data_IF_685394954710
#
_entry.id   IF_685394954710
#
_cell.length_a   1.000
_cell.length_b   1.000
_cell.length_c   1.000
_cell.angle_alpha   90.00
_cell.angle_beta   90.00
_cell.angle_gamma   90.00
#
_symmetry.space_group_name_H-M   'P 1'
#
loop_
_entity.id
_entity.type
_entity.pdbx_description
1 polymer ?
#
# COMPACT_ATOMS: atom_id res chain seq x y z
N UNK A 1 -30.85 8.48 64.66
CA UNK A 1 -31.14 10.21 63.82
C UNK A 1 -29.59 10.18 64.23
N UNK A 2 -28.76 10.53 63.23
CA UNK A 2 -28.33 11.10 62.78
C UNK A 2 -27.08 10.72 62.46
N UNK A 3 -26.50 11.35 60.36
CA UNK A 3 -25.91 11.01 59.00
C UNK A 3 -25.00 10.35 58.84
N UNK A 4 -24.68 10.08 58.08
CA UNK A 4 -23.87 9.50 57.58
C UNK A 4 -23.39 10.38 56.88
N UNK A 5 -21.74 10.96 57.15
CA UNK A 5 -20.90 12.10 55.75
C UNK A 5 -19.26 11.53 55.71
N UNK A 6 -19.59 10.41 54.92
CA UNK A 6 -18.30 9.84 54.25
C UNK A 6 -16.93 11.29 53.83
N UNK A 7 -16.16 11.15 54.67
CA UNK A 7 -15.07 12.52 54.26
C UNK A 7 -14.38 11.61 53.22
N UNK A 8 -14.33 11.58 51.91
CA UNK A 8 -13.25 11.15 51.12
C UNK A 8 -12.28 12.12 51.09
N UNK A 9 -10.71 12.05 51.39
CA UNK A 9 -9.74 12.36 51.30
C UNK A 9 -9.33 12.52 49.57
N UNK A 10 -9.93 13.96 49.22
CA UNK A 10 -8.93 13.96 47.74
C UNK A 10 -7.95 14.04 47.67
N UNK A 11 -7.04 13.46 47.57
CA UNK A 11 -5.26 13.59 47.38
C UNK A 11 -5.05 14.46 45.79
N UNK A 12 -4.80 15.83 46.59
CA UNK A 12 -4.33 16.48 45.49
C UNK A 12 -3.64 16.03 44.32
N UNK A 13 -3.64 16.10 43.12
CA UNK A 13 -2.71 15.87 41.75
C UNK A 13 -1.66 16.31 41.82
N UNK A 14 -0.73 15.95 42.21
CA UNK A 14 1.23 16.11 42.58
C UNK A 14 1.35 16.37 41.32
N UNK A 15 2.35 17.68 40.74
CA UNK A 15 2.67 18.17 39.79
C UNK A 15 3.57 17.42 39.53
N UNK A 16 4.49 17.21 38.20
CA UNK A 16 5.25 16.57 37.58
C UNK A 16 6.76 17.30 37.98
N UNK A 17 7.30 16.74 38.52
CA UNK A 17 8.67 17.19 38.68
C UNK A 17 9.39 17.06 37.67
N UNK A 18 9.02 18.03 36.48
CA UNK A 18 9.99 17.34 35.35
C UNK A 18 10.95 18.65 35.35
N UNK A 19 11.94 18.87 36.02
CA UNK A 19 13.59 19.14 35.78
C UNK A 19 14.03 18.34 34.62
N UNK A 20 13.79 18.49 33.40
CA UNK A 20 14.11 17.47 32.29
C UNK A 20 15.57 17.76 32.08
N UNK A 21 16.22 17.32 31.76
CA UNK A 21 17.84 17.27 31.70
C UNK A 21 17.95 17.67 30.15
N UNK A 22 18.49 18.79 30.05
CA UNK A 22 18.21 19.36 28.79
C UNK A 22 19.39 18.78 27.63
N UNK A 23 19.55 17.85 27.90
CA UNK A 23 20.41 17.05 27.29
C UNK A 23 19.41 15.60 26.24
N UNK A 24 18.37 15.67 27.29
CA UNK A 24 17.44 14.69 26.56
C UNK A 24 16.03 15.15 25.69
N UNK A 25 16.16 16.72 25.90
CA UNK A 25 14.88 17.25 25.38
C UNK A 25 15.49 17.11 23.21
N UNK A 26 16.65 17.19 23.25
CA UNK A 26 17.76 16.55 21.79
C UNK A 26 17.13 15.26 20.89
N UNK A 27 16.45 14.50 21.36
CA UNK A 27 15.94 13.58 20.92
C UNK A 27 14.75 13.06 19.99
N UNK A 28 13.96 14.27 20.39
CA UNK A 28 12.10 14.25 20.00
C UNK A 28 11.78 14.63 18.86
N UNK A 29 10.97 14.63 18.20
CA UNK A 29 10.33 15.18 17.73
C UNK A 29 9.27 16.26 18.10
N UNK A 30 9.37 17.63 18.06
CA UNK A 30 8.60 18.50 17.90
C UNK A 30 7.46 18.77 17.02
N UNK A 31 6.61 19.87 17.68
CA UNK A 31 5.62 20.24 16.50
C UNK A 31 4.38 19.17 16.16
N UNK A 32 4.57 18.28 15.98
CA UNK A 32 4.04 16.87 15.24
C UNK A 32 2.63 17.33 14.85
N UNK A 33 1.94 18.22 15.79
CA UNK A 33 0.19 18.27 15.46
C UNK A 33 -0.07 19.02 14.14
N UNK A 34 -1.14 18.85 13.68
CA UNK A 34 -1.38 19.57 12.85
C UNK A 34 -2.55 20.42 13.39
N UNK A 35 -2.12 22.53 13.33
CA UNK A 35 -3.64 23.19 14.10
C UNK A 35 -4.43 23.32 13.17
N UNK A 36 -5.48 22.74 13.55
CA UNK A 36 -7.08 22.90 13.02
C UNK A 36 -7.98 23.68 13.27
N UNK A 37 -7.36 24.16 14.36
CA UNK A 37 -8.89 25.12 15.00
C UNK A 37 -8.07 26.75 14.33
N UNK A 38 -9.36 27.56 13.53
CA UNK A 38 -9.29 28.74 13.37
C UNK A 38 -8.94 29.68 14.10
N UNK A 39 -9.16 29.73 15.08
CA UNK A 39 -9.19 31.08 15.97
C UNK A 39 -7.40 30.36 16.90
N UNK A 40 -6.91 29.26 16.42
CA UNK A 40 -5.78 28.98 17.15
C UNK A 40 -4.74 30.45 17.01
N UNK A 41 -4.19 31.20 16.24
CA UNK A 41 -3.22 32.23 15.98
C UNK A 41 -4.43 33.52 15.32
N UNK A 42 -5.91 33.60 15.77
CA UNK A 42 -6.48 35.05 15.95
C UNK A 42 -6.17 35.81 16.43
N UNK A 43 -4.95 35.63 17.63
CA UNK A 43 -4.17 36.89 18.58
C UNK A 43 -3.49 37.28 17.57
N UNK A 44 -2.65 36.53 16.71
CA UNK A 44 -1.68 37.13 15.68
C UNK A 44 -2.22 37.61 14.51
N UNK A 45 -3.34 38.04 14.46
CA UNK A 45 -4.35 38.37 13.10
C UNK A 45 -4.24 37.21 12.02
N UNK A 46 -3.59 35.74 12.22
CA UNK A 46 -3.79 34.78 11.37
C UNK A 46 -4.66 34.07 11.30
N UNK A 47 -5.94 34.15 10.17
CA UNK A 47 -7.24 33.57 9.54
C UNK A 47 -6.63 31.87 9.32
N UNK A 48 -7.38 31.07 9.85
CA UNK A 48 -6.84 29.66 9.80
C UNK A 48 -7.94 29.01 9.45
N UNK A 49 -9.02 29.43 8.95
CA UNK A 49 -10.64 29.35 8.02
C UNK A 49 -10.27 28.16 7.47
N UNK A 50 -10.76 26.95 6.84
CA UNK A 50 -10.49 25.92 5.96
C UNK A 50 -11.17 27.09 4.44
N UNK A 51 -10.80 27.87 3.63
CA UNK A 51 -11.38 28.46 2.40
C UNK A 51 -10.94 27.22 1.07
N UNK A 52 -11.90 27.07 0.62
CA UNK A 52 -11.91 26.24 -0.72
C UNK A 52 -11.05 26.90 -1.83
N UNK A 53 -11.26 27.92 -1.92
CA UNK A 53 -10.61 28.93 -3.22
C UNK A 53 -9.41 28.51 -2.50
N UNK A 54 -8.78 28.76 -1.37
CA UNK A 54 -6.85 28.86 -1.18
C UNK A 54 -6.80 27.34 -1.65
N UNK A 55 -7.32 26.01 -0.91
CA UNK A 55 -7.05 24.93 -0.97
C UNK A 55 -6.80 24.86 -2.97
N UNK A 56 -7.84 25.22 -3.58
CA UNK A 56 -7.72 24.61 -5.00
C UNK A 56 -6.84 25.69 -5.80
N UNK A 57 -6.06 26.93 -5.31
CA UNK A 57 -5.00 27.46 -5.91
C UNK A 57 -3.95 27.10 -5.21
N UNK A 58 -3.77 26.64 -4.12
CA UNK A 58 -2.66 26.18 -3.67
C UNK A 58 -2.15 24.50 -3.59
N UNK A 59 -3.07 23.46 -3.81
CA UNK A 59 -3.03 22.38 -4.40
C UNK A 59 -2.20 22.19 -5.30
N UNK A 60 -1.22 20.99 -5.23
CA UNK A 60 -0.71 20.34 -6.38
C UNK A 60 0.12 19.42 -6.59
N UNK A 61 -0.49 18.96 -7.71
CA UNK A 61 0.49 17.56 -7.99
C UNK A 61 1.64 17.28 -8.75
N UNK A 62 2.51 17.15 -8.55
CA UNK A 62 4.02 17.02 -9.35
C UNK A 62 4.29 15.30 -9.88
N UNK A 63 4.18 15.12 -10.50
CA UNK A 63 4.60 13.84 -10.88
C UNK A 63 6.15 13.45 -10.49
N UNK A 64 6.93 12.70 -10.56
CA UNK A 64 8.36 12.71 -10.69
C UNK A 64 9.37 11.90 -11.49
N UNK A 65 8.69 10.57 -11.08
CA UNK A 65 9.10 9.31 -11.86
C UNK A 65 7.44 8.56 -12.07
N UNK A 66 7.30 7.58 -13.36
CA UNK A 66 6.41 6.96 -13.50
C UNK A 66 7.01 5.53 -14.65
N UNK A 67 6.94 4.87 -13.67
CA UNK A 67 7.06 3.00 -14.43
C UNK A 67 6.45 2.61 -14.62
N UNK A 68 6.41 1.08 -15.18
CA UNK A 68 5.04 0.36 -15.35
C UNK A 68 4.21 -0.04 -13.59
N UNK A 69 4.99 -0.21 -13.12
CA UNK A 69 4.78 -0.76 -11.58
C UNK A 69 4.93 -0.28 -10.71
N UNK A 70 5.17 0.88 -10.73
CA UNK A 70 6.01 2.01 -9.64
C UNK A 70 5.35 3.89 -10.08
N UNK A 71 4.69 4.79 -8.80
CA UNK A 71 5.17 6.05 -9.08
C UNK A 71 5.66 6.21 -8.10
N UNK A 72 6.05 7.84 -8.12
CA UNK A 72 6.62 8.33 -7.12
C UNK A 72 6.05 10.23 -7.79
N UNK A 73 5.18 10.81 -6.61
CA UNK A 73 4.90 12.50 -7.26
C UNK A 73 4.70 12.92 -5.68
N UNK A 74 4.62 14.17 -6.05
CA UNK A 74 4.37 15.21 -4.70
C UNK A 74 2.91 15.64 -4.82
N UNK A 75 2.73 15.13 -3.59
CA UNK A 75 1.40 16.44 -2.83
C UNK A 75 1.20 17.47 -2.27
N UNK A 76 1.27 18.48 -2.52
CA UNK A 76 1.71 19.94 -1.94
C UNK A 76 0.44 20.57 -1.65
N UNK A 77 0.27 20.76 -0.23
CA UNK A 77 -0.80 21.85 0.20
C UNK A 77 -1.87 20.79 0.59
N UNK A 78 -1.61 19.61 0.84
CA UNK A 78 -2.61 19.14 1.70
C UNK A 78 -2.12 18.66 2.59
N UNK A 79 -3.69 18.14 3.78
CA UNK A 79 -3.23 17.82 5.41
C UNK A 79 -2.93 16.39 5.25
N UNK A 80 -2.19 15.94 6.81
CA UNK A 80 -1.78 14.65 6.63
C UNK A 80 -3.07 14.02 6.97
N UNK A 81 -4.15 14.32 6.94
CA UNK A 81 -5.27 13.38 7.56
C UNK A 81 -5.69 12.55 5.92
N UNK A 82 -5.91 13.34 5.13
CA UNK A 82 -6.21 13.52 3.70
C UNK A 82 -5.73 12.30 3.22
N UNK A 83 -3.93 12.71 2.94
CA UNK A 83 -2.97 12.18 2.72
C UNK A 83 -2.77 10.57 3.36
N UNK A 84 -2.96 10.45 4.81
CA UNK A 84 -3.12 9.20 5.06
C UNK A 84 -4.47 8.55 4.73
N UNK A 85 -5.30 8.56 4.15
CA UNK A 85 -6.53 8.63 4.14
C UNK A 85 -6.56 7.94 2.53
N UNK A 86 -5.80 8.33 1.55
CA UNK A 86 -5.53 8.11 0.52
C UNK A 86 -4.06 6.62 0.86
N UNK A 87 -3.53 6.70 1.39
CA UNK A 87 -2.36 5.89 1.71
C UNK A 87 -3.33 4.56 2.24
N UNK A 88 -4.22 4.38 2.74
CA UNK A 88 -4.94 3.65 3.73
C UNK A 88 -6.00 2.98 2.77
N UNK A 89 -6.81 3.48 1.94
CA UNK A 89 -7.29 3.44 0.57
C UNK A 89 -6.57 2.30 0.45
N UNK A 90 -5.99 3.34 -0.65
CA UNK A 90 -4.46 2.15 -1.29
C UNK A 90 -4.55 0.55 -1.07
N UNK A 91 -4.07 0.64 0.26
CA UNK A 91 -3.80 -0.78 1.20
C UNK A 91 -5.18 -1.62 0.98
N UNK A 92 -5.84 -1.28 1.75
CA UNK A 92 -7.24 -1.92 2.30
C UNK A 92 -8.61 -1.86 1.42
N UNK A 93 -8.84 -1.19 0.46
CA UNK A 93 -10.03 -0.71 0.22
C UNK A 93 -10.15 -0.34 -1.29
N UNK A 94 -9.18 -0.49 -1.98
CA UNK A 94 -9.16 -0.80 -3.48
C UNK A 94 -9.29 -2.22 -3.66
N UNK A 95 -10.27 -2.50 -4.53
CA UNK A 95 -10.71 -4.11 -5.12
C UNK A 95 -9.68 -4.43 -5.67
N UNK A 96 -9.20 -6.04 -5.89
CA UNK A 96 -8.41 -6.42 -6.49
C UNK A 96 -8.97 -8.42 -6.88
N UNK A 97 -8.63 -8.54 -8.05
CA UNK A 97 -9.35 -10.48 -8.14
C UNK A 97 -8.11 -10.95 -7.38
N UNK A 98 -8.21 -12.11 -6.92
CA UNK A 98 -7.50 -13.04 -5.87
C UNK A 98 -8.27 -14.18 -6.10
N UNK A 99 -7.21 -15.74 -5.97
CA UNK A 99 -8.02 -16.88 -5.51
C UNK A 99 -8.17 -16.89 -4.08
N UNK A 100 -9.41 -17.34 -4.15
CA UNK A 100 -10.11 -17.85 -2.60
C UNK A 100 -10.43 -19.39 -2.48
N UNK A 101 -11.15 -19.83 -3.76
CA UNK A 101 -11.97 -21.19 -3.47
C UNK A 101 -10.26 -22.37 -4.28
N UNK A 102 -9.56 -23.21 -3.70
CA UNK A 102 -9.04 -24.43 -4.44
C UNK A 102 -9.56 -25.71 -4.34
N UNK A 103 -9.67 -26.36 -5.63
CA UNK A 103 -10.68 -27.67 -5.79
C UNK A 103 -9.40 -28.62 -5.77
N UNK A 104 -9.27 -29.03 -5.10
CA UNK A 104 -7.45 -30.12 -5.31
C UNK A 104 -8.24 -31.79 -5.59
N UNK A 105 -8.34 -32.03 -6.97
CA UNK A 105 -8.53 -33.86 -7.48
C UNK A 105 -7.11 -34.12 -6.92
N UNK A 106 -5.94 -34.15 -7.19
CA UNK A 106 -4.98 -34.98 -6.53
C UNK A 106 -4.16 -33.93 -6.45
N UNK A 107 -3.37 -34.40 -4.83
CA UNK A 107 -1.99 -33.92 -4.69
C UNK A 107 -1.14 -34.97 -3.95
N UNK A 108 -0.10 -35.35 -4.89
CA UNK A 108 0.79 -36.15 -4.48
C UNK A 108 2.31 -35.87 -3.90
N UNK A 109 2.31 -34.64 -3.99
CA UNK A 109 3.89 -33.77 -3.22
C UNK A 109 3.81 -33.63 -1.97
N UNK A 110 4.68 -33.19 -1.85
CA UNK A 110 5.39 -32.83 -0.42
C UNK A 110 4.70 -31.92 0.14
N UNK A 111 4.38 -30.94 -0.19
CA UNK A 111 3.46 -29.59 -0.02
C UNK A 111 2.02 -30.00 0.14
N UNK A 112 1.78 -29.64 1.96
CA UNK A 112 0.09 -30.04 2.31
C UNK A 112 -1.08 -29.05 1.15
N UNK A 113 -1.99 -29.59 1.04
CA UNK A 113 -2.89 -28.90 0.52
C UNK A 113 -3.34 -27.34 0.94
N UNK A 114 -3.63 -27.11 2.48
CA UNK A 114 -3.92 -25.60 3.05
C UNK A 114 -2.44 -24.72 2.31
N UNK A 115 -1.04 -25.53 2.62
CA UNK A 115 -0.06 -24.52 2.07
C UNK A 115 -0.16 -24.39 0.79
N UNK A 116 -0.37 -25.45 -0.24
CA UNK A 116 -0.09 -25.15 -1.63
C UNK A 116 -1.46 -24.10 -1.95
N UNK A 117 -3.22 -23.95 -1.61
CA UNK A 117 -4.18 -23.25 -1.31
C UNK A 117 -3.44 -21.92 -1.03
N UNK A 118 -2.94 -21.65 0.22
CA UNK A 118 -2.39 -20.52 0.99
C UNK A 118 -1.73 -19.70 -0.24
N UNK A 119 -0.23 -20.48 -0.63
CA UNK A 119 0.76 -19.87 -2.11
C UNK A 119 0.03 -19.59 -3.20
N UNK A 120 -1.48 -20.37 -3.64
CA UNK A 120 -1.70 -19.79 -4.87
C UNK A 120 -2.78 -18.55 -4.62
N UNK A 121 -3.11 -18.68 -3.38
CA UNK A 121 -3.92 -17.30 -3.09
C UNK A 121 -3.45 -15.92 -3.39
N UNK A 122 -2.03 -15.93 -3.02
CA UNK A 122 -0.76 -14.93 -3.04
C UNK A 122 -0.40 -14.80 -4.21
N UNK A 123 -0.63 -15.16 -5.40
CA UNK A 123 -0.53 -15.00 -6.66
C UNK A 123 -1.11 -13.90 -7.42
N UNK A 124 -0.22 -12.86 -7.06
CA UNK A 124 -1.22 -11.63 -8.05
C UNK A 124 -1.71 -11.66 -9.36
N UNK A 125 -2.74 -11.42 -9.83
CA UNK A 125 -3.86 -11.99 -11.26
C UNK A 125 -3.84 -10.46 -11.59
N UNK A 126 -3.51 -10.81 -12.92
CA UNK A 126 -3.37 -9.47 -14.21
C UNK A 126 -4.55 -9.69 -14.64
N UNK A 127 -5.69 -8.77 -13.78
CA UNK A 127 -7.02 -8.54 -14.59
C UNK A 127 -7.58 -7.14 -14.34
N UNK A 128 -8.40 -6.69 -14.81
CA UNK A 128 -8.93 -5.65 -14.21
C UNK A 128 -9.98 -6.02 -13.60
N UNK A 129 -10.67 -5.07 -12.46
CA UNK A 129 -11.36 -6.17 -11.18
C UNK A 129 -12.24 -5.16 -11.24
N UNK A 130 -13.25 -3.74 -12.19
CA UNK A 130 -14.05 -3.17 -12.55
C UNK A 130 -14.20 -4.06 -13.11
N UNK A 131 -14.37 -4.63 -13.92
CA UNK A 131 -15.44 -5.75 -14.85
C UNK A 131 -15.57 -6.72 -14.75
N UNK A 132 -15.77 -6.98 -13.02
CA UNK A 132 -16.02 -7.74 -12.06
C UNK A 132 -16.75 -7.35 -11.31
N UNK A 133 -17.69 -7.82 -10.82
CA UNK A 133 -19.38 -8.03 -9.71
C UNK A 133 -18.73 -9.14 -8.48
N UNK A 134 -19.26 -8.29 -7.20
CA UNK A 134 -19.27 -8.98 -6.05
C UNK A 134 -20.30 -10.27 -6.17
N UNK A 135 -19.55 -11.40 -4.88
CA UNK A 135 -20.41 -12.67 -5.00
C UNK A 135 -21.02 -12.52 -3.83
N UNK A 136 -22.44 -11.85 -4.41
CA UNK A 136 -23.57 -11.79 -3.44
C UNK A 136 -24.44 -13.33 -3.02
N UNK A 137 -24.44 -14.41 -3.80
CA UNK A 137 -25.22 -15.19 -3.15
C UNK A 137 -24.11 -16.91 -3.07
N UNK A 138 -22.81 -16.41 -3.13
CA UNK A 138 -21.94 -17.44 -3.40
C UNK A 138 -22.14 -18.49 -4.66
N UNK A 139 -23.28 -18.19 -5.48
CA UNK A 139 -22.97 -19.11 -7.32
C UNK A 139 -22.10 -18.66 -7.62
N UNK A 140 -20.79 -19.28 -8.05
CA UNK A 140 -20.20 -18.74 -9.38
C UNK A 140 -20.60 -18.44 -10.33
N UNK A 141 -20.41 -17.24 -11.22
CA UNK A 141 -20.88 -17.04 -12.61
C UNK A 141 -19.29 -16.53 -13.24
N UNK A 142 -19.90 -16.42 -14.75
CA UNK A 142 -19.07 -15.22 -15.44
C UNK A 142 -18.50 -14.33 -15.40
N UNK A 143 -18.92 -12.99 -14.45
CA UNK A 143 -19.33 -12.26 -13.86
C UNK A 143 -18.46 -11.84 -12.84
N UNK A 144 -18.61 -12.89 -11.91
CA UNK A 144 -17.47 -12.65 -10.49
C UNK A 144 -16.88 -13.86 -10.14
N UNK A 145 -16.20 -14.73 -10.79
CA UNK A 145 -15.85 -15.70 -10.83
C UNK A 145 -14.84 -15.82 -11.99
N UNK A 146 -13.19 -16.10 -11.72
CA UNK A 146 -12.40 -16.50 -12.80
C UNK A 146 -11.61 -17.54 -12.26
N UNK A 147 -11.57 -19.15 -13.39
CA UNK A 147 -11.18 -20.22 -12.85
C UNK A 147 -9.90 -20.57 -13.66
N UNK A 148 -9.09 -21.36 -13.04
CA UNK A 148 -7.80 -21.82 -13.53
C UNK A 148 -7.62 -23.23 -12.68
N UNK A 149 -7.50 -23.48 -13.94
CA UNK A 149 -6.58 -25.11 -13.80
C UNK A 149 -4.77 -24.87 -13.96
N UNK A 150 -4.68 -25.90 -12.85
CA UNK A 150 -2.97 -26.38 -13.04
C UNK A 150 -2.98 -27.71 -12.81
N UNK A 151 -2.34 -28.28 -13.85
CA UNK A 151 -2.28 -29.53 -14.40
C UNK A 151 -0.73 -30.07 -14.25
N UNK A 152 0.46 -30.60 -13.18
CA UNK A 152 1.61 -30.88 -13.41
C UNK A 152 1.81 -32.33 -12.71
N UNK A 153 2.11 -32.81 -13.47
CA UNK A 153 3.09 -34.25 -13.35
C UNK A 153 4.36 -34.66 -13.67
N UNK A 154 5.37 -35.07 -13.09
CA UNK A 154 6.92 -35.50 -13.00
C UNK A 154 7.13 -36.66 -13.22
N UNK A 155 7.39 -37.42 -14.40
CA UNK A 155 7.30 -38.70 -14.90
C UNK A 155 8.37 -39.60 -13.76
N UNK A 156 7.97 -40.27 -13.86
CA UNK A 156 9.38 -41.69 -13.29
C UNK A 156 10.76 -41.25 -14.04
N UNK A 157 11.47 -41.14 -13.31
CA UNK A 157 13.08 -40.90 -14.11
C UNK A 157 13.52 -39.65 -14.69
N UNK A 158 12.55 -38.83 -15.10
CA UNK A 158 12.93 -37.42 -15.09
C UNK A 158 13.82 -36.53 -13.60
N UNK A 159 14.31 -35.16 -13.55
CA UNK A 159 14.95 -34.61 -12.97
C UNK A 159 13.56 -34.13 -12.39
N UNK A 160 13.48 -33.40 -10.95
CA UNK A 160 12.47 -32.57 -9.97
C UNK A 160 11.92 -31.58 -11.39
N UNK A 161 10.77 -31.51 -11.09
CA UNK A 161 9.98 -30.31 -11.99
C UNK A 161 9.79 -29.18 -10.85
N UNK A 162 9.81 -28.06 -11.02
CA UNK A 162 9.61 -26.70 -10.37
C UNK A 162 8.45 -26.81 -11.02
N UNK A 163 7.38 -26.07 -10.76
CA UNK A 163 6.15 -25.91 -10.92
C UNK A 163 6.18 -24.29 -10.92
N UNK A 164 5.93 -23.48 -11.71
CA UNK A 164 5.26 -21.94 -11.57
C UNK A 164 3.92 -21.60 -11.91
N UNK A 165 3.89 -20.29 -11.80
CA UNK A 165 2.75 -19.98 -11.65
C UNK A 165 2.42 -19.63 -13.14
N UNK A 166 3.09 -19.61 -14.02
CA UNK A 166 2.88 -19.98 -15.65
C UNK A 166 2.19 -21.11 -16.55
N UNK A 167 2.00 -22.18 -15.55
CA UNK A 167 1.07 -23.49 -15.19
C UNK A 167 -0.10 -23.29 -14.92
N UNK A 168 -0.64 -22.34 -14.35
CA UNK A 168 -2.16 -21.45 -14.30
C UNK A 168 -2.64 -21.31 -15.89
N UNK A 169 -3.46 -22.52 -16.12
CA UNK A 169 -4.09 -21.98 -17.77
C UNK A 169 -5.48 -21.14 -17.08
N UNK A 170 -6.28 -20.47 -17.57
CA UNK A 170 -7.25 -19.72 -17.41
C UNK A 170 -8.45 -20.89 -18.38
N UNK A 171 -9.47 -21.13 -17.41
CA UNK A 171 -10.84 -21.56 -18.43
C UNK A 171 -12.28 -20.68 -18.51
N UNK A 172 -12.37 -20.22 -19.71
CA UNK A 172 -13.19 -19.58 -19.90
C UNK A 172 -14.87 -19.62 -19.99
N UNK A 173 -14.58 -21.14 -19.85
CA UNK A 173 -16.11 -21.59 -19.92
C UNK A 173 -16.25 -22.36 -18.46
N UNK A 174 -15.26 -21.84 -17.49
CA UNK A 174 -15.73 -21.99 -15.78
C UNK A 174 -15.03 -23.87 -15.47
N UNK A 175 -15.44 -24.28 -14.46
CA UNK A 175 -14.94 -25.58 -13.73
C UNK A 175 -14.93 -26.53 -14.42
N UNK A 176 -14.26 -27.41 -15.15
CA UNK A 176 -14.07 -28.78 -15.56
C UNK A 176 -14.64 -29.99 -14.46
N UNK A 177 -14.00 -29.28 -13.37
CA UNK A 177 -14.54 -30.37 -11.99
C UNK A 177 -15.86 -30.71 -11.96
N UNK A 178 -16.59 -31.99 -12.17
CA UNK A 178 -17.96 -32.28 -11.67
C UNK A 178 -18.11 -32.14 -10.42
N UNK A 179 -19.54 -31.74 -9.85
CA UNK A 179 -20.11 -31.05 -8.51
C UNK A 179 -20.36 -33.18 -8.05
N UNK A 180 -20.10 -33.21 -6.83
CA UNK A 180 -20.88 -34.57 -6.59
C UNK A 180 -21.95 -34.17 -5.61
N UNK A 181 -23.10 -34.73 -6.64
CA UNK A 181 -24.45 -34.18 -6.49
C UNK A 181 -24.86 -35.65 -6.29
N UNK A 182 -25.02 -36.55 -5.33
CA UNK A 182 -26.18 -37.24 -5.00
C UNK A 182 -27.42 -37.42 -5.79
N UNK A 183 -27.53 -38.21 -6.83
CA UNK A 183 -28.39 -38.58 -7.64
C UNK A 183 -27.97 -38.06 -9.00
N UNK A 184 -27.47 -38.83 -10.42
CA UNK A 184 -27.33 -38.33 -11.52
C UNK A 184 -28.97 -38.70 -12.21
N UNK A 185 -29.12 -37.27 -13.11
CA UNK A 185 -30.44 -38.00 -13.66
C UNK A 185 -29.74 -38.16 -15.03
N UNK A 186 -30.53 -38.96 -16.10
CA UNK A 186 -29.51 -39.95 -16.84
C UNK A 186 -29.20 -38.71 -18.33
N UNK A 187 -29.50 -38.23 -18.40
CA UNK A 187 -29.69 -36.83 -19.10
C UNK A 187 -29.08 -35.55 -19.43
N UNK A 188 -28.94 -34.56 -18.26
CA UNK A 188 -28.13 -33.31 -18.04
C UNK A 188 -26.92 -33.82 -17.81
N UNK A 189 -26.53 -32.71 -18.68
CA UNK A 189 -24.60 -32.01 -18.17
C UNK A 189 -24.57 -32.47 -16.78
N UNK A 190 -23.22 -32.81 -16.31
CA UNK A 190 -22.84 -32.99 -15.18
C UNK A 190 -22.76 -31.51 -14.67
N UNK A 191 -23.04 -31.19 -13.72
CA UNK A 191 -23.08 -30.23 -12.38
C UNK A 191 -21.67 -30.04 -12.59
N UNK A 192 -20.94 -28.57 -12.35
CA UNK A 192 -19.82 -28.04 -12.12
C UNK A 192 -19.66 -27.18 -11.41
N UNK A 193 -18.38 -26.52 -10.61
CA UNK A 193 -18.57 -26.14 -9.59
C UNK A 193 -19.07 -24.48 -9.91
N UNK A 194 -19.42 -24.27 -11.41
CA UNK A 194 -19.72 -22.72 -11.76
C UNK A 194 -20.78 -23.28 -12.64
N UNK A 195 -21.23 -21.96 -12.69
CA UNK A 195 -22.42 -22.19 -13.61
C UNK A 195 -22.59 -20.81 -14.70
N UNK A 196 -21.71 -20.90 -15.92
CA UNK A 196 -21.28 -19.58 -17.08
C UNK A 196 -22.35 -19.81 -17.34
N UNK A 197 -23.13 -18.61 -18.14
CA UNK A 197 -23.91 -18.43 -19.03
C UNK A 197 -22.92 -18.86 -20.33
N UNK A 198 -22.22 -18.11 -20.48
CA UNK A 198 -21.40 -17.97 -21.75
C UNK A 198 -19.68 -18.11 -21.66
N UNK A 199 -18.97 -18.20 -22.49
CA UNK A 199 -17.63 -18.25 -22.72
C UNK A 199 -17.19 -17.12 -22.23
N UNK A 200 -16.25 -16.70 -21.09
CA UNK A 200 -15.50 -15.11 -20.69
C UNK A 200 -14.62 -14.70 -21.83
N UNK A 201 -14.04 -15.64 -23.00
CA UNK A 201 -13.26 -15.39 -24.03
C UNK A 201 -14.49 -14.77 -25.60
N UNK A 202 -15.27 -14.70 -25.31
CA UNK A 202 -16.41 -14.28 -26.28
C UNK A 202 -16.94 -12.94 -25.58
N UNK A 203 -16.46 -12.01 -24.56
CA UNK A 203 -17.19 -10.89 -23.87
C UNK A 203 -15.57 -10.53 -24.86
N UNK A 204 -16.37 -8.59 -25.34
CA UNK A 204 -15.18 -7.67 -25.95
C UNK A 204 -14.43 -7.38 -24.79
N UNK A 205 -14.63 -7.61 -23.38
CA UNK A 205 -13.80 -6.41 -22.83
C UNK A 205 -12.59 -7.62 -22.30
N UNK A 206 -12.84 -9.23 -22.96
CA UNK A 206 -11.62 -10.07 -22.54
C UNK A 206 -10.77 -10.16 -23.62
N UNK A 207 -11.19 -10.05 -24.73
CA UNK A 207 -10.55 -10.73 -26.24
C UNK A 207 -9.42 -9.86 -26.32
N UNK A 208 -9.05 -8.93 -25.58
CA UNK A 208 -7.73 -8.44 -25.63
C UNK A 208 -6.69 -8.32 -24.63
N UNK A 209 -7.16 -9.06 -23.63
CA UNK A 209 -6.06 -8.83 -22.19
C UNK A 209 -6.56 -10.05 -22.03
N UNK A 210 -5.57 -11.05 -21.87
CA UNK A 210 -4.83 -12.39 -21.23
C UNK A 210 -5.19 -12.38 -19.90
N UNK A 211 -6.07 -12.79 -19.58
CA UNK A 211 -6.41 -13.54 -17.99
C UNK A 211 -5.18 -14.38 -17.52
N UNK A 212 -4.39 -14.30 -16.80
CA UNK A 212 -3.44 -14.82 -15.84
C UNK A 212 -2.74 -14.33 -14.70
N UNK A 213 -1.65 -14.84 -14.22
CA UNK A 213 -0.88 -14.44 -13.09
C UNK A 213 0.42 -12.99 -14.00
N UNK A 214 0.11 -11.95 -12.95
CA UNK A 214 1.42 -11.31 -13.42
C UNK A 214 2.85 -11.89 -13.82
N UNK A 215 3.13 -12.34 -12.34
CA UNK A 215 4.63 -13.39 -13.14
C UNK A 215 4.51 -14.60 -13.21
N UNK A 216 4.98 -14.57 -14.26
CA UNK A 216 4.66 -16.28 -15.03
C UNK A 216 5.88 -17.16 -13.55
N UNK A 217 7.25 -16.69 -13.25
CA UNK A 217 8.14 -17.08 -12.90
C UNK A 217 7.89 -17.48 -11.02
N UNK A 218 6.83 -17.40 -10.59
CA UNK A 218 6.53 -17.57 -9.43
C UNK A 218 6.81 -18.93 -8.94
N UNK A 219 6.89 -19.62 -8.19
CA UNK A 219 8.00 -21.06 -7.77
C UNK A 219 6.29 -21.52 -6.80
N UNK A 220 5.39 -22.20 -7.15
CA UNK A 220 4.43 -22.97 -6.73
C UNK A 220 4.75 -24.01 -6.16
N UNK A 221 5.15 -25.14 -6.17
CA UNK A 221 5.98 -26.07 -5.69
C UNK A 221 6.90 -26.82 -6.56
N UNK A 222 7.50 -28.19 -5.96
CA UNK A 222 9.07 -28.84 -6.78
C UNK A 222 8.35 -30.16 -6.18
N UNK A 223 8.55 -30.91 -7.76
CA UNK A 223 7.73 -31.90 -7.62
C UNK A 223 9.13 -33.12 -7.57
N UNK A 224 8.86 -34.03 -7.25
CA UNK A 224 9.87 -35.35 -7.27
C UNK A 224 9.35 -36.42 -8.52
N UNK A 225 10.27 -37.17 -9.00
CA UNK A 225 9.65 -38.26 -10.10
C UNK A 225 8.38 -39.01 -9.52
N UNK A 226 7.47 -39.46 -10.14
CA UNK A 226 6.08 -40.03 -10.11
C UNK A 226 5.33 -39.20 -9.11
N UNK A 227 5.47 -37.70 -9.00
CA UNK A 227 4.67 -36.35 -8.03
C UNK A 227 3.54 -36.28 -8.92
N UNK A 228 2.22 -35.88 -8.56
CA UNK A 228 1.66 -34.95 -9.56
C UNK A 228 0.83 -33.83 -8.44
N UNK A 229 0.49 -32.70 -9.41
CA UNK A 229 -0.53 -32.19 -8.92
C UNK A 229 -1.69 -31.70 -9.58
N UNK A 230 -2.71 -31.79 -9.63
CA UNK A 230 -3.75 -31.42 -10.19
C UNK A 230 -4.93 -30.81 -9.81
N UNK A 231 -5.26 -29.46 -10.09
CA UNK A 231 -6.31 -28.70 -9.11
C UNK A 231 -7.07 -27.29 -9.98
N UNK A 232 -8.10 -27.07 -9.32
CA UNK A 232 -8.77 -25.88 -10.22
C UNK A 232 -8.71 -24.54 -8.88
N UNK A 233 -8.41 -23.36 -9.32
CA UNK A 233 -8.33 -22.19 -8.53
C UNK A 233 -9.18 -21.16 -8.99
N UNK A 234 -10.40 -21.12 -8.01
CA UNK A 234 -11.44 -19.86 -8.32
C UNK A 234 -10.98 -18.75 -7.47
N UNK A 235 -10.65 -17.64 -8.72
CA UNK A 235 -10.53 -16.09 -8.30
C UNK A 235 -12.02 -15.40 -7.89
N UNK A 236 -11.87 -14.49 -7.14
CA UNK A 236 -12.72 -13.83 -7.04
C UNK A 236 -12.44 -11.90 -6.47
N UNK A 237 -13.33 -11.34 -6.71
CA UNK A 237 -13.63 -9.66 -6.33
C UNK A 237 -13.27 -9.67 -4.91
N UNK A 238 -12.24 -8.94 -4.20
CA UNK A 238 -12.31 -8.86 -2.58
C UNK A 238 -11.46 -7.37 -2.89
N UNK A 239 -11.42 -6.95 -1.06
CA UNK A 239 -10.70 -5.68 -0.96
C UNK A 239 -9.44 -6.25 0.30
N UNK A 240 -7.78 -5.21 0.27
CA UNK A 240 -7.36 -6.02 1.19
C UNK A 240 -7.70 -5.88 2.84
N UNK A 241 -8.90 -5.34 2.85
CA UNK A 241 -9.50 -4.96 4.21
C UNK A 241 -9.59 -6.27 4.81
N UNK A 242 -10.41 -7.32 3.77
CA UNK A 242 -10.94 -8.92 4.38
C UNK A 242 -9.17 -9.69 4.46
N UNK A 243 -8.40 -9.73 3.45
CA UNK A 243 -7.24 -9.99 3.32
C UNK A 243 -5.94 -9.63 2.68
N UNK A 244 -4.78 -9.73 2.90
CA UNK A 244 -3.65 -8.74 2.46
C UNK A 244 -3.52 -9.42 0.74
N UNK A 245 -4.14 -10.53 0.62
CA UNK A 245 -3.59 -11.49 -0.97
C UNK A 245 -4.74 -10.16 -1.75
N UNK A 246 -6.04 -9.34 -1.09
CA UNK A 246 -6.36 -8.76 -2.27
C UNK A 246 -5.63 -6.53 -1.79
N UNK A 247 -4.47 -6.76 -1.60
CA UNK A 247 -4.17 -5.74 -1.66
C UNK A 247 -3.80 -5.20 -3.02
N UNK A 248 -3.65 -4.60 -3.94
CA UNK A 248 -3.32 -4.09 -4.86
C UNK A 248 -1.94 -3.37 -5.12
N UNK A 249 -1.12 -3.60 -3.82
CA UNK A 249 0.12 -2.47 -3.87
C UNK A 249 0.68 -3.58 -3.23
N UNK A 250 2.19 -3.54 -3.59
CA UNK A 250 3.38 -4.10 -2.57
C UNK A 250 3.42 -3.40 -1.49
N UNK A 251 3.87 -1.96 -1.83
CA UNK A 251 3.76 -1.17 -0.59
C UNK A 251 3.29 0.48 -1.14
N UNK A 252 2.64 1.05 -0.36
CA UNK A 252 2.14 2.46 -0.59
C UNK A 252 2.21 3.45 0.68
N UNK A 253 3.33 4.35 0.79
CA UNK A 253 3.61 4.78 1.70
C UNK A 253 4.00 6.46 1.33
N UNK A 254 4.17 7.33 1.92
CA UNK A 254 4.64 8.55 1.96
C UNK A 254 5.64 9.52 2.97
N UNK A 255 6.58 10.26 2.69
CA UNK A 255 7.48 11.06 3.68
C UNK A 255 7.08 12.24 3.52
N UNK A 256 7.16 13.62 4.69
CA UNK A 256 6.84 14.65 4.19
C UNK A 256 8.37 15.14 3.73
N UNK A 257 8.59 16.02 2.56
CA UNK A 257 9.45 16.60 2.23
C UNK A 257 10.70 17.13 3.51
N UNK A 258 11.91 16.28 3.13
CA UNK A 258 12.45 17.12 4.34
C UNK A 258 13.00 18.88 3.92
N UNK A 259 13.02 19.21 4.70
CA UNK A 259 13.96 20.74 4.90
C UNK A 259 14.94 20.85 5.63
N UNK A 260 16.14 21.26 5.51
CA UNK A 260 17.49 21.02 5.83
C UNK A 260 17.54 22.94 6.17
N UNK A 261 18.01 23.48 7.37
CA UNK A 261 18.09 24.28 7.29
C UNK A 261 19.58 24.71 8.22
N UNK A 262 20.10 25.74 7.35
CA UNK A 262 21.68 26.35 7.77
C UNK A 262 21.28 27.21 8.63
N UNK A 263 21.81 27.17 9.92
CA UNK A 263 21.25 28.52 11.45
C UNK A 263 22.58 29.27 10.87
N UNK A 264 23.66 28.83 10.50
CA UNK A 264 24.80 29.78 10.94
C UNK A 264 25.46 29.36 9.23
N UNK A 265 26.68 30.27 9.18
CA UNK A 265 27.36 29.84 8.08
C UNK A 265 28.30 28.74 8.11
N UNK A 266 28.80 27.53 7.35
CA UNK A 266 29.74 26.47 8.09
C UNK A 266 30.74 26.44 6.79
N UNK A 267 31.91 27.50 7.20
CA UNK A 267 32.94 27.40 6.20
C UNK A 267 34.22 26.07 6.33
N UNK A 268 34.88 26.09 4.98
CA UNK A 268 36.61 25.38 5.50
C UNK A 268 36.01 23.65 5.83
N UNK A 269 36.90 23.39 6.82
CA UNK A 269 36.88 22.18 7.47
C UNK A 269 35.62 21.42 8.11
N UNK A 270 35.01 22.59 8.32
CA UNK A 270 33.74 22.66 9.10
C UNK A 270 32.62 21.99 7.92
N UNK A 271 32.51 22.48 6.92
CA UNK A 271 31.86 22.05 5.08
C UNK A 271 32.03 20.60 5.20
N UNK A 272 33.34 20.42 4.86
CA UNK A 272 33.72 19.57 4.38
C UNK A 272 33.91 18.13 5.59
N UNK A 273 33.69 18.44 6.45
CA UNK A 273 33.26 17.22 7.69
C UNK A 273 32.30 17.22 7.27
N UNK A 274 31.07 18.49 7.63
CA UNK A 274 29.45 17.89 7.16
C UNK A 274 29.04 17.27 5.82
N UNK A 275 29.32 17.42 5.09
CA UNK A 275 29.27 16.67 3.68
C UNK A 275 30.31 15.21 3.88
N UNK A 276 31.10 14.94 4.36
CA UNK A 276 31.55 13.34 4.85
C UNK A 276 30.27 13.12 6.08
N UNK A 277 29.62 13.44 6.55
CA UNK A 277 28.27 12.74 7.80
C UNK A 277 27.20 12.36 7.04
N UNK A 278 27.55 13.13 5.84
CA UNK A 278 26.07 12.85 4.70
C UNK A 278 26.19 11.85 3.75
N UNK A 279 25.46 10.65 4.08
CA UNK A 279 25.68 9.32 3.27
C UNK A 279 25.00 9.72 1.53
N UNK A 280 24.15 10.58 1.71
CA UNK A 280 23.24 10.77 0.64
C UNK A 280 23.70 11.98 0.00
N UNK A 281 24.69 12.41 0.26
CA UNK A 281 25.11 14.14 -0.39
C UNK A 281 24.38 15.12 -0.28
N UNK A 282 23.28 15.54 0.44
CA UNK A 282 22.43 16.32 0.58
C UNK A 282 23.17 17.82 0.63
N UNK A 283 24.73 17.66 1.24
CA UNK A 283 25.19 19.00 1.25
C UNK A 283 26.34 18.56 0.46
N UNK A 284 26.81 20.41 -0.42
CA UNK A 284 27.67 20.60 -1.46
C UNK A 284 28.31 21.60 -1.14
N UNK A 285 29.38 21.62 -1.77
CA UNK A 285 30.33 23.01 -1.50
C UNK A 285 30.42 24.00 -2.61
N UNK A 286 30.13 25.09 -1.91
CA UNK A 286 30.57 26.36 -2.93
C UNK A 286 31.59 27.30 -2.93
N UNK A 287 32.51 27.58 -3.68
CA UNK A 287 33.91 28.36 -3.54
C UNK A 287 33.30 29.51 -3.34
N UNK A 288 33.53 30.60 -2.52
CA UNK A 288 33.89 32.00 -2.06
C UNK A 288 34.50 32.70 -2.56
N UNK A 289 34.53 34.00 -3.38
CA UNK A 289 35.21 34.48 -3.01
C UNK A 289 36.74 34.99 -2.37
N UNK A 290 37.86 35.27 -2.24
CA UNK A 290 38.92 34.81 -1.25
C UNK A 290 39.30 33.50 -1.04
N UNK A 291 38.78 32.30 -1.46
CA UNK A 291 39.12 31.36 -1.43
C UNK A 291 38.58 30.14 -0.43
N UNK A 292 37.86 31.02 -0.13
CA UNK A 292 36.66 29.99 1.35
C UNK A 292 35.84 28.79 0.39
N UNK A 293 35.39 28.01 1.33
CA UNK A 293 34.84 26.81 1.12
C UNK A 293 33.27 27.09 1.73
N UNK A 294 32.04 27.13 1.34
CA UNK A 294 30.92 27.60 1.84
C UNK A 294 30.07 25.89 1.70
N UNK A 295 29.47 25.53 2.67
CA UNK A 295 28.52 24.16 3.05
C UNK A 295 27.02 24.99 2.00
N UNK A 296 26.36 24.28 1.24
CA UNK A 296 25.02 24.62 0.74
C UNK A 296 24.08 23.62 1.23
N UNK A 297 22.90 23.56 1.07
CA UNK A 297 22.02 22.48 1.19
C UNK A 297 21.27 22.35 -0.73
N UNK A 298 22.08 21.50 -1.05
CA UNK A 298 22.16 21.17 -2.52
C UNK A 298 20.62 20.58 -3.06
N UNK A 299 20.58 19.21 -2.13
CA UNK A 299 19.63 18.54 -2.15
C UNK A 299 18.84 17.87 -0.97
N UNK A 300 17.63 18.04 -0.50
CA UNK A 300 16.98 18.15 0.33
C UNK A 300 16.31 17.31 0.47
N UNK A 301 15.80 16.97 -0.70
CA UNK A 301 14.41 15.62 -0.66
C UNK A 301 15.60 14.80 -0.76
N UNK A 302 16.49 14.28 -1.31
CA UNK A 302 17.41 13.07 -0.78
C UNK A 302 17.58 12.78 0.74
N UNK A 303 17.52 13.34 1.24
CA UNK A 303 17.72 13.79 2.90
C UNK A 303 16.70 12.15 3.22
N UNK A 304 17.23 10.94 3.71
CA UNK A 304 16.52 10.30 4.62
C UNK A 304 16.67 10.64 6.18
N UNK A 305 16.33 11.81 6.78
CA UNK A 305 16.66 11.97 7.96
C UNK A 305 17.64 11.18 9.34
N UNK A 306 18.48 10.78 8.60
CA UNK A 306 19.52 9.93 9.51
C UNK A 306 20.24 10.36 11.05
N UNK A 307 19.90 11.80 11.21
CA UNK A 307 20.32 12.32 11.77
C UNK A 307 21.80 12.65 12.55
N UNK A 308 22.77 11.66 11.24
CA UNK A 308 24.05 12.30 11.82
C UNK A 308 24.51 13.66 11.85
N UNK A 309 24.36 14.70 10.85
CA UNK A 309 24.41 15.69 10.11
C UNK A 309 23.84 16.39 12.20
N UNK A 310 23.01 16.12 12.96
CA UNK A 310 23.34 17.08 13.83
C UNK A 310 23.68 16.43 15.21
N UNK A 311 24.04 15.12 14.87
CA UNK A 311 24.97 14.43 16.22
C UNK A 311 26.74 14.70 15.97
N UNK A 312 26.67 14.96 17.61
CA UNK A 312 27.88 15.88 17.87
C UNK A 312 27.66 17.46 19.43
N UNK A 313 28.38 17.70 19.54
CA UNK A 313 28.29 19.16 20.49
C UNK A 313 28.31 20.29 19.29
N UNK A 314 28.13 21.70 18.99
CA UNK A 314 27.63 22.37 18.59
C UNK A 314 26.78 22.19 17.06
N UNK A 315 26.99 20.73 16.31
CA UNK A 315 25.93 20.78 15.21
C UNK A 315 24.71 20.72 15.45
N UNK A 316 23.86 21.15 16.86
CA UNK A 316 22.77 20.74 16.95
C UNK A 316 22.35 22.59 16.51
N UNK A 317 23.01 23.48 16.70
CA UNK A 317 22.72 24.86 16.59
C UNK A 317 23.14 25.44 15.71
N UNK A 318 23.85 24.57 14.91
CA UNK A 318 24.04 24.75 13.44
C UNK A 318 23.42 24.28 12.05
N UNK A 319 23.03 23.03 12.11
CA UNK A 319 21.99 22.62 11.30
C UNK A 319 20.44 22.12 12.02
N UNK A 320 19.34 22.71 11.53
CA UNK A 320 18.11 22.67 11.75
C UNK A 320 17.39 21.79 10.76
N UNK A 321 17.52 20.25 11.45
CA UNK A 321 16.28 19.38 10.52
C UNK A 321 14.62 19.40 10.81
N UNK A 322 13.86 19.44 9.55
CA UNK A 322 12.52 20.03 9.81
C UNK A 322 12.25 19.02 8.26
N UNK A 323 10.71 19.42 8.48
CA UNK A 323 9.77 18.51 7.54
C UNK A 323 8.65 19.29 7.22
N UNK A 324 8.46 20.09 5.58
CA UNK A 324 7.53 20.62 5.46
C UNK A 324 5.70 20.01 5.36
N UNK A 325 4.99 20.37 6.19
CA UNK A 325 3.83 19.62 6.53
C UNK A 325 2.90 19.23 5.96
N UNK A 326 2.53 20.39 4.81
CA UNK A 326 1.96 20.16 3.61
C UNK A 326 2.39 19.45 2.36
N UNK A 327 3.79 19.46 2.28
CA UNK A 327 4.51 18.49 1.08
C UNK A 327 5.16 17.38 1.28
N UNK A 328 3.57 16.28 1.04
CA UNK A 328 4.21 14.83 0.68
C UNK A 328 4.84 14.32 -0.12
N UNK A 329 5.90 13.31 -0.40
CA UNK A 329 6.36 12.68 -1.76
C UNK A 329 5.68 11.30 -1.37
N UNK A 330 4.58 10.90 -2.04
CA UNK A 330 4.46 9.84 -2.17
C UNK A 330 4.72 9.07 -3.42
N UNK A 331 5.04 7.77 -2.84
CA UNK A 331 5.60 6.42 -3.56
C UNK A 331 4.53 5.18 -3.60
N UNK A 332 4.33 4.52 -4.51
CA UNK A 332 3.12 3.83 -4.80
C UNK A 332 3.67 2.61 -5.47
N UNK A 333 3.46 1.56 -4.83
CA UNK A 333 4.27 0.36 -5.72
C UNK A 333 3.30 -0.49 -5.68
N UNK A 334 2.35 -0.64 -7.26
CA UNK A 334 1.63 -1.85 -7.93
C UNK A 334 2.14 -3.55 -7.72
N UNK A 335 1.20 -3.89 -7.32
CA UNK A 335 1.71 -5.93 -7.42
C UNK A 335 1.35 -6.33 -8.65
N UNK A 336 0.90 -5.72 -9.95
CA UNK A 336 0.66 -5.70 -11.32
C UNK A 336 -0.77 -6.04 -11.73
N UNK A 337 -1.44 -6.02 -10.82
CA UNK A 337 -2.72 -5.94 -11.00
C UNK A 337 -3.10 -4.91 -11.78
N UNK A 338 -2.93 -3.98 -11.46
CA UNK A 338 -3.63 -2.64 -12.03
C UNK A 338 -2.24 -1.34 -12.01
N UNK A 339 -2.26 -0.48 -12.79
CA UNK A 339 -1.14 0.44 -13.34
C UNK A 339 -1.52 1.53 -12.12
N UNK A 340 -0.53 1.84 -11.50
CA UNK A 340 -0.19 2.54 -10.48
C UNK A 340 -1.22 3.90 -10.51
N UNK A 341 -1.10 4.64 -11.44
CA UNK A 341 -2.12 6.13 -11.37
C UNK A 341 -3.41 5.52 -11.47
N UNK A 342 -3.81 4.28 -12.24
CA UNK A 342 -4.94 3.74 -12.31
C UNK A 342 -5.51 3.82 -10.83
N UNK A 343 -4.80 2.68 -9.80
CA UNK A 343 -5.08 2.77 -8.72
C UNK A 343 -4.97 4.08 -7.76
N UNK A 344 -4.28 5.41 -7.67
CA UNK A 344 -4.34 6.04 -6.60
C UNK A 344 -5.64 6.57 -7.63
N UNK A 345 -6.32 7.02 -8.61
CA UNK A 345 -7.12 7.67 -9.12
C UNK A 345 -8.77 7.03 -8.69
N UNK A 346 -8.76 5.39 -8.80
CA UNK A 346 -9.69 4.67 -7.50
C UNK A 346 -9.64 4.78 -6.00
N UNK A 347 -8.63 4.98 -5.56
CA UNK A 347 -8.82 5.76 -4.24
C UNK A 347 -9.32 6.84 -4.28
N UNK A 348 -9.10 7.58 -5.39
CA UNK A 348 -9.91 8.86 -4.86
C UNK A 348 -11.34 9.07 -4.70
N UNK A 349 -11.91 7.85 -6.16
CA UNK A 349 -12.99 7.82 -6.23
C UNK A 349 -13.65 7.17 -4.62
N UNK A 350 -13.61 5.97 -4.52
CA UNK A 350 -13.47 5.46 -2.95
C UNK A 350 -13.90 6.23 -2.00
N UNK A 351 -13.19 7.54 -1.61
CA UNK A 351 -13.33 8.28 -0.79
C UNK A 351 -14.39 9.33 -1.45
N UNK A 352 -14.57 9.90 -2.34
CA UNK A 352 -15.94 10.25 -2.84
C UNK A 352 -17.41 9.40 -2.86
N UNK A 353 -17.08 8.22 -3.13
CA UNK A 353 -18.08 7.47 -2.73
C UNK A 353 -18.69 6.98 -1.31
N UNK A 354 -17.59 6.98 -0.42
CA UNK A 354 -17.97 7.10 1.09
C UNK A 354 -18.25 8.39 1.02
N UNK A 355 -17.99 9.75 0.92
CA UNK A 355 -18.79 10.75 1.35
C UNK A 355 -20.26 11.12 0.72
N UNK A 356 -20.15 10.91 -0.94
CA UNK A 356 -21.68 10.54 -1.02
C UNK A 356 -22.36 9.61 -0.78
N UNK A 357 -22.27 8.36 -0.16
CA UNK A 357 -22.97 7.47 0.56
C UNK A 357 -23.53 8.26 2.42
N UNK A 358 -22.56 8.70 2.49
CA UNK A 358 -22.39 9.43 3.87
C UNK A 358 -23.60 10.41 3.80
N UNK A 359 -23.89 11.03 2.52
CA UNK A 359 -24.68 12.29 2.32
C UNK A 359 -26.23 11.57 2.04
N UNK A 360 -26.07 10.60 1.20
CA UNK A 360 -27.94 10.09 1.11
C UNK A 360 -28.30 9.47 2.18
N UNK A 361 -27.65 9.01 3.34
CA UNK A 361 -27.97 8.48 4.28
C UNK A 361 -28.42 9.83 5.30
N UNK A 362 -28.04 10.69 5.52
CA UNK A 362 -28.56 11.82 5.77
C UNK A 362 -29.62 12.60 5.12
N UNK A 363 -29.82 12.79 4.01
CA UNK A 363 -30.71 13.62 3.14
C UNK A 363 -31.74 12.29 3.08
#
# INVERSE_FOLDING_TARGET
MDNESSRCAHEAPTAPRNAEDPSRMQSRCSHSYTIQYSGAYASMGVDNSLRLDYFRNNFKIEVIDLGEDDIEFDMIGIDPALANAFRRILIAEVPTMAIEKVLVANNTSLIQDEVLAHRLGLIPIHVDPRLFEYSDKDTPNEKNTIVFRLHARCERGKPRLTVTSKLLTWLPNGSEFPLVSDKSVPNSKPKTYTSFSCSQDTLPEFSNNSIGPKDNDIIIARLGPGQEIELEAHAVKGMGKTHAKWSPVATAWYKMLPEVVLSEEIEDELAEELKKKCPVDVFDIEDIANGKKRAIVARPRSCTLCRECIRGEAWEKRVSLRRVKDHFIFKIESTGALPPEVLFTEAVKILEDKCERLIAELS
#
